data_IF_848169790354
#
_entry.id   IF_848169790354
#
_cell.length_a   1.000
_cell.length_b   1.000
_cell.length_c   1.000
_cell.angle_alpha   90.00
_cell.angle_beta   90.00
_cell.angle_gamma   90.00
#
_symmetry.space_group_name_H-M   'P 1'
#
loop_
_entity.id
_entity.type
_entity.pdbx_description
1 polymer ?
#
# COMPACT_ATOMS: atom_id res chain seq x y z
N UNK A 1 10.39 -7.71 -23.66
CA UNK A 1 11.08 -7.81 -22.79
C UNK A 1 11.53 -9.27 -22.76
N UNK A 2 12.98 -9.31 -22.35
CA UNK A 2 13.11 -10.88 -22.14
C UNK A 2 12.73 -11.28 -20.54
N UNK A 3 12.38 -12.74 -20.49
CA UNK A 3 11.65 -13.59 -18.93
C UNK A 3 12.51 -13.09 -17.85
N UNK A 4 13.82 -13.14 -18.20
CA UNK A 4 14.97 -12.59 -17.04
C UNK A 4 14.63 -10.89 -16.31
N UNK A 5 14.55 -9.99 -17.55
CA UNK A 5 14.09 -8.78 -17.24
C UNK A 5 13.01 -8.65 -16.48
N UNK A 6 11.96 -8.94 -17.03
CA UNK A 6 10.56 -9.77 -16.46
C UNK A 6 10.84 -9.95 -15.04
N UNK A 7 11.28 -10.84 -14.74
CA UNK A 7 10.91 -11.61 -13.12
C UNK A 7 12.15 -10.69 -12.29
N UNK A 8 13.51 -10.07 -13.00
CA UNK A 8 13.42 -9.18 -12.08
C UNK A 8 12.63 -7.68 -12.03
N UNK A 9 11.97 -7.38 -12.81
CA UNK A 9 10.87 -6.01 -12.62
C UNK A 9 9.95 -6.89 -11.29
N UNK A 10 9.49 -8.29 -11.67
CA UNK A 10 8.49 -8.54 -10.63
C UNK A 10 9.37 -8.58 -9.15
N UNK A 11 10.44 -9.32 -8.92
CA UNK A 11 11.28 -9.10 -7.41
C UNK A 11 10.91 -7.42 -7.22
N UNK A 12 11.76 -6.72 -8.08
CA UNK A 12 11.36 -5.35 -7.56
C UNK A 12 10.43 -4.93 -6.92
N UNK A 13 9.13 -4.66 -7.87
CA UNK A 13 8.01 -4.68 -7.50
C UNK A 13 7.71 -5.19 -6.19
N UNK A 14 7.81 -6.65 -6.09
CA UNK A 14 7.46 -7.36 -4.82
C UNK A 14 8.20 -6.52 -3.18
N UNK A 15 9.57 -6.31 -3.68
CA UNK A 15 10.55 -5.91 -2.76
C UNK A 15 9.95 -4.23 -2.19
N UNK A 16 10.09 -3.72 -2.83
CA UNK A 16 8.83 -2.38 -3.22
C UNK A 16 7.25 -2.29 -2.57
N UNK A 17 6.71 -3.00 -2.73
CA UNK A 17 5.52 -3.29 -2.63
C UNK A 17 5.40 -3.66 -0.41
N UNK A 18 6.80 -4.29 -0.45
CA UNK A 18 6.63 -4.79 0.84
C UNK A 18 7.19 -3.97 2.07
N UNK A 19 8.47 -2.83 1.55
CA UNK A 19 9.12 -1.84 1.93
C UNK A 19 7.82 -0.60 2.15
N UNK A 20 7.16 -0.17 1.51
CA UNK A 20 5.70 0.72 1.36
C UNK A 20 4.97 -0.07 2.71
N UNK A 21 4.32 -0.96 2.54
CA UNK A 21 3.98 -1.70 3.29
C UNK A 21 4.60 -1.83 5.42
N UNK A 22 5.66 -1.63 5.17
CA UNK A 22 6.21 -1.35 6.61
C UNK A 22 6.45 -0.15 6.57
N UNK A 23 6.57 0.57 5.52
CA UNK A 23 6.35 1.93 6.00
C UNK A 23 4.83 2.37 6.46
N UNK A 24 3.85 2.24 6.38
CA UNK A 24 2.48 2.34 6.50
C UNK A 24 2.18 1.86 8.02
N UNK A 25 2.81 0.86 8.12
CA UNK A 25 2.25 0.19 9.42
C UNK A 25 2.93 0.78 10.27
N UNK A 26 4.40 1.29 10.48
CA UNK A 26 4.91 2.39 10.77
C UNK A 26 4.39 3.61 11.10
N UNK A 27 3.70 4.05 9.95
CA UNK A 27 3.41 5.02 9.82
C UNK A 27 2.10 5.42 11.01
N UNK A 28 0.98 4.18 10.72
CA UNK A 28 0.27 4.16 11.52
C UNK A 28 0.17 3.87 13.10
N UNK A 29 1.26 2.84 13.32
CA UNK A 29 1.28 3.18 14.64
C UNK A 29 1.91 4.65 15.28
N UNK A 30 2.90 5.68 14.56
CA UNK A 30 3.48 6.75 14.99
C UNK A 30 2.38 7.78 15.11
N UNK A 31 1.40 7.71 14.44
CA UNK A 31 0.34 8.56 14.26
C UNK A 31 -0.93 8.58 14.91
N UNK A 32 -0.98 7.32 15.29
CA UNK A 32 -2.08 6.41 15.88
C UNK A 32 -3.30 6.03 15.02
N UNK A 33 -3.35 5.50 13.94
CA UNK A 33 -4.32 5.28 13.10
C UNK A 33 -3.93 5.51 11.73
N UNK A 34 -5.06 5.04 11.03
CA UNK A 34 -4.80 5.62 9.24
C UNK A 34 -6.17 6.75 8.78
N UNK A 35 -5.82 7.24 7.69
CA UNK A 35 -7.17 8.04 7.38
C UNK A 35 -8.00 7.25 6.24
N UNK A 36 -7.86 6.01 5.65
CA UNK A 36 -8.99 5.29 5.31
C UNK A 36 -10.24 4.89 6.15
N UNK A 37 -9.66 4.31 7.89
CA UNK A 37 -10.49 3.96 8.53
C UNK A 37 -10.82 5.47 9.77
N UNK A 38 -10.63 6.39 9.18
CA UNK A 38 -10.62 7.02 9.58
C UNK A 38 -12.34 8.45 9.49
N UNK A 39 -11.84 9.70 9.99
CA UNK A 39 -13.20 10.36 9.18
C UNK A 39 -12.89 12.30 9.54
N UNK A 40 -13.07 12.79 8.53
CA UNK A 40 -13.14 14.14 8.66
C UNK A 40 -14.42 14.54 9.46
N UNK A 41 -14.63 15.77 10.24
CA UNK A 41 -15.86 16.03 11.05
C UNK A 41 -15.34 17.57 11.00
N UNK A 42 -16.23 18.54 10.62
CA UNK A 42 -16.55 19.97 10.57
C UNK A 42 -14.80 20.38 10.42
N UNK A 43 -14.09 20.11 9.82
CA UNK A 43 -12.91 20.78 9.51
C UNK A 43 -11.82 19.98 10.31
N UNK A 44 -12.10 19.13 11.22
CA UNK A 44 -11.04 18.26 11.74
C UNK A 44 -10.97 17.01 11.12
N UNK A 45 -9.73 16.64 11.24
CA UNK A 45 -9.27 15.34 10.78
C UNK A 45 -8.71 14.19 11.87
N UNK A 46 -9.08 13.08 11.40
CA UNK A 46 -8.96 11.79 12.65
C UNK A 46 -8.52 10.59 11.80
N UNK A 47 -7.54 10.67 12.28
CA UNK A 47 -7.13 8.58 12.19
C UNK A 47 -7.56 7.69 12.98
N UNK A 48 -8.13 6.79 12.56
CA UNK A 48 -8.80 5.51 13.39
C UNK A 48 -7.84 4.29 13.28
N UNK A 49 -7.84 3.47 14.44
CA UNK A 49 -7.07 2.15 14.93
C UNK A 49 -7.73 1.74 16.10
N UNK A 50 -8.37 0.58 15.50
CA UNK A 50 -9.24 -0.28 16.29
C UNK A 50 -10.10 0.63 17.25
N UNK A 51 -11.12 1.83 16.41
CA UNK A 51 -11.79 1.95 17.33
C UNK A 51 -11.38 3.67 17.99
N UNK A 52 -10.06 3.54 18.66
CA UNK A 52 -9.80 4.66 18.49
C UNK A 52 -9.46 6.10 17.86
N UNK A 53 -9.96 7.40 17.89
CA UNK A 53 -9.65 7.87 17.05
C UNK A 53 -8.26 8.83 17.74
N UNK A 54 -7.77 9.83 16.81
CA UNK A 54 -6.39 10.67 16.86
C UNK A 54 -6.45 11.42 16.14
N UNK A 55 -6.56 12.46 16.37
CA UNK A 55 -6.88 13.78 15.76
C UNK A 55 -5.34 14.19 15.03
N UNK A 56 -5.34 15.13 13.97
CA UNK A 56 -4.20 15.22 13.03
C UNK A 56 -4.46 16.83 12.25
N UNK A 57 -3.66 16.99 12.09
CA UNK A 57 -3.55 17.84 10.86
C UNK A 57 -4.07 17.61 9.68
N UNK A 58 -4.66 18.35 8.58
CA UNK A 58 -4.69 18.06 7.42
C UNK A 58 -3.83 17.07 6.99
N UNK A 59 -3.02 18.15 6.75
CA UNK A 59 -1.34 17.23 5.65
C UNK A 59 -1.65 16.31 6.06
N UNK A 60 -1.40 15.85 7.14
CA UNK A 60 -0.99 13.91 7.89
C UNK A 60 -2.34 13.53 7.51
N UNK A 61 -3.72 13.79 7.33
CA UNK A 61 -4.65 13.06 6.91
C UNK A 61 -4.64 12.74 6.28
N UNK A 62 -4.07 13.74 5.08
CA UNK A 62 -3.87 13.54 3.27
C UNK A 62 -3.11 12.94 2.62
N UNK A 63 -1.80 12.69 3.82
CA UNK A 63 -0.91 11.81 3.08
C UNK A 63 -1.18 10.23 3.89
N UNK A 64 -1.65 10.11 5.17
CA UNK A 64 -2.00 8.94 5.04
C UNK A 64 -3.00 8.30 4.11
N UNK A 65 -4.16 9.16 3.85
CA UNK A 65 -4.88 8.59 3.11
C UNK A 65 -3.90 8.14 1.45
N UNK A 66 -3.13 8.81 0.95
CA UNK A 66 -2.65 8.35 -0.18
C UNK A 66 -1.35 7.23 0.02
N UNK A 67 -0.73 7.21 0.91
CA UNK A 67 0.03 6.20 1.19
C UNK A 67 -0.62 4.82 1.32
N UNK A 68 -1.95 5.10 2.49
CA UNK A 68 -2.75 3.90 2.79
C UNK A 68 -3.13 3.18 1.29
N UNK A 69 -3.64 4.22 0.27
CA UNK A 69 -4.24 3.99 -1.01
C UNK A 69 -3.17 3.76 -1.81
N UNK A 70 -2.03 3.65 -1.75
CA UNK A 70 -1.24 3.41 -2.80
C UNK A 70 -0.45 1.76 -2.34
N UNK A 71 -1.00 1.28 -1.17
CA UNK A 71 -0.90 -0.12 -0.83
C UNK A 71 -1.36 -0.69 -1.66
N UNK A 72 -2.46 -0.58 -1.63
CA UNK A 72 -3.57 -1.41 -2.39
C UNK A 72 -3.15 -1.73 -3.86
N UNK A 73 -3.26 -0.39 -4.18
CA UNK A 73 -2.31 -0.34 -5.39
C UNK A 73 -1.14 -1.18 -5.83
N UNK A 74 -0.30 -1.12 -5.34
CA UNK A 74 1.21 -1.63 -5.24
C UNK A 74 0.95 -3.05 -5.07
N UNK A 75 -0.03 -3.72 -3.94
CA UNK A 75 -0.13 -5.20 -3.95
C UNK A 75 -1.34 -5.30 -5.40
N UNK A 76 -2.07 -4.95 -5.52
CA UNK A 76 -2.56 -5.55 -7.48
C UNK A 76 -1.94 -5.50 -8.39
N UNK A 77 -0.73 -4.47 -8.34
CA UNK A 77 0.15 -5.09 -9.42
C UNK A 77 0.83 -5.38 -9.43
N UNK A 78 1.29 -6.67 -7.61
CA UNK A 78 2.08 -7.32 -7.94
C UNK A 78 1.23 -8.73 -7.95
N UNK A 79 -0.03 -8.56 -7.53
CA UNK A 79 -0.76 -9.90 -7.84
C UNK A 79 -0.92 -10.28 -9.55
N UNK A 80 -0.98 -9.11 -10.34
CA UNK A 80 -1.16 -8.49 -11.97
C UNK A 80 0.17 -9.54 -11.89
N UNK A 81 1.22 -9.09 -11.80
CA UNK A 81 3.07 -9.23 -12.36
C UNK A 81 2.65 -10.77 -11.96
N UNK A 82 2.55 -11.32 -10.65
CA UNK A 82 2.12 -13.01 -10.46
C UNK A 82 1.87 -13.83 -11.19
N UNK A 83 0.30 -13.27 -11.58
CA UNK A 83 -0.17 -14.06 -12.43
C UNK A 83 0.10 -14.09 -14.05
N UNK A 84 0.49 -13.02 -14.44
CA UNK A 84 1.33 -13.19 -15.84
C UNK A 84 2.26 -14.17 -16.16
N UNK A 85 3.24 -13.91 -14.52
CA UNK A 85 4.14 -15.17 -14.76
C UNK A 85 4.15 -16.57 -14.70
N UNK A 86 2.47 -16.89 -13.72
CA UNK A 86 2.52 -17.82 -14.03
C UNK A 86 1.76 -18.37 -15.43
N UNK A 87 0.81 -17.57 -16.02
CA UNK A 87 0.54 -17.55 -17.14
C UNK A 87 1.45 -18.33 -18.55
N UNK A 88 2.55 -17.29 -18.44
CA UNK A 88 3.54 -18.12 -19.42
C UNK A 88 4.58 -19.08 -19.07
N UNK A 89 4.31 -19.79 -17.99
CA UNK A 89 4.93 -20.73 -17.40
C UNK A 89 4.07 -22.24 -18.29
N UNK A 90 2.95 -21.67 -17.88
CA UNK A 90 1.92 -23.34 -18.70
C UNK A 90 1.99 -22.93 -20.27
N UNK A 91 2.55 -22.20 -20.54
CA UNK A 91 1.92 -22.23 -22.35
C UNK A 91 3.19 -22.69 -22.75
N UNK A 92 4.30 -22.88 -22.01
CA UNK A 92 6.16 -23.80 -22.47
C UNK A 92 5.97 -24.92 -21.79
N UNK A 93 4.43 -25.64 -21.71
CA UNK A 93 4.93 -26.91 -21.14
C UNK A 93 3.55 -27.60 -21.95
#
# INVERSE_FOLDING_TARGET
MTNEKFEKFRVFAGNFTFLNFLAAILGMAYFGGDALNGKEENGHFFLSYHGKLTEVSENVFIYSQYHCASIFVSIGIVLILHLMSKSAAKKSS
#
